data_IF_405052616223
#
_entry.id   IF_405052616223
#
_cell.length_a   1.000
_cell.length_b   1.000
_cell.length_c   1.000
_cell.angle_alpha   90.00
_cell.angle_beta   90.00
_cell.angle_gamma   90.00
#
_symmetry.space_group_name_H-M   'P 1'
#
loop_
_entity.id
_entity.type
_entity.pdbx_description
1 polymer ?
#
# COMPACT_ATOMS: atom_id res chain seq x y z
N UNK A 1 15.01 9.23 0.45
CA UNK A 1 14.55 9.77 -0.59
C UNK A 1 13.22 9.49 -0.85
N UNK A 2 12.44 11.04 -1.95
CA UNK A 2 11.17 11.39 -1.98
C UNK A 2 10.83 10.33 -3.11
N UNK A 3 9.61 9.67 -3.69
CA UNK A 3 8.87 9.31 -4.28
C UNK A 3 7.39 9.92 -4.21
N UNK A 4 6.85 9.84 -5.92
CA UNK A 4 5.40 9.78 -5.88
C UNK A 4 5.34 8.67 -7.05
N UNK A 5 3.94 8.05 -7.06
CA UNK A 5 3.62 7.47 -8.00
C UNK A 5 1.98 7.88 -8.10
N UNK A 6 1.40 7.63 -9.81
CA UNK A 6 0.07 8.32 -9.94
C UNK A 6 -0.34 6.93 -11.04
N UNK A 7 -1.66 6.52 -10.09
CA UNK A 7 -2.39 5.49 -10.67
C UNK A 7 -3.68 5.81 -11.53
N UNK A 8 -4.27 5.28 -11.60
CA UNK A 8 -5.90 5.08 -12.18
C UNK A 8 -6.53 4.10 -11.78
N UNK A 9 -7.94 4.03 -11.21
CA UNK A 9 -8.91 3.02 -11.13
C UNK A 9 -10.33 3.77 -11.23
N UNK A 10 -10.83 2.95 -12.50
CA UNK A 10 -12.05 2.92 -13.11
C UNK A 10 -13.32 3.07 -12.50
N UNK A 11 -12.97 3.49 -11.26
CA UNK A 11 -14.40 3.62 -10.54
C UNK A 11 -14.13 5.31 -9.53
N UNK A 12 -15.17 5.72 -9.05
CA UNK A 12 -15.44 6.61 -8.13
C UNK A 12 -14.45 6.96 -7.05
N UNK A 13 -14.09 7.93 -6.81
CA UNK A 13 -13.34 7.87 -5.38
C UNK A 13 -13.74 7.43 -4.18
N UNK A 14 -14.77 7.48 -4.01
CA UNK A 14 -15.51 6.99 -2.97
C UNK A 14 -15.70 5.39 -2.52
N UNK A 15 -15.95 4.61 -3.81
CA UNK A 15 -15.79 3.71 -4.14
C UNK A 15 -14.40 3.42 -4.04
N UNK A 16 -13.75 3.50 -4.07
CA UNK A 16 -11.82 3.31 -4.15
C UNK A 16 -11.31 3.46 -2.86
N UNK A 17 -11.85 4.43 -2.74
CA UNK A 17 -11.44 4.74 -1.15
C UNK A 17 -11.95 3.92 0.40
N UNK A 18 -13.41 3.72 -0.11
CA UNK A 18 -14.17 2.73 0.51
C UNK A 18 -13.91 1.50 0.62
N UNK A 19 -13.27 0.89 -0.60
CA UNK A 19 -12.52 -0.35 -0.44
C UNK A 19 -10.84 -0.79 0.04
N UNK A 20 -10.36 0.50 -0.08
CA UNK A 20 -9.39 0.57 1.22
C UNK A 20 -9.16 0.34 2.62
N UNK A 21 -10.65 0.83 2.91
CA UNK A 21 -10.65 1.46 4.36
C UNK A 21 -11.79 0.43 4.76
N UNK A 22 -12.85 -0.24 4.02
CA UNK A 22 -13.41 -1.04 4.62
C UNK A 22 -13.15 -2.62 4.40
N UNK A 23 -12.35 -2.90 3.34
CA UNK A 23 -12.54 -4.07 2.25
C UNK A 23 -10.99 -4.37 2.05
N UNK A 24 -10.37 -3.94 2.57
CA UNK A 24 -8.52 -3.92 2.24
C UNK A 24 -7.75 -5.46 2.72
N UNK A 25 -8.66 -6.42 3.61
CA UNK A 25 -8.27 -7.46 3.47
C UNK A 25 -8.77 -8.75 2.11
N UNK A 26 -10.12 -8.44 1.77
CA UNK A 26 -11.02 -8.74 1.07
C UNK A 26 -9.95 -8.76 -0.40
N UNK A 27 -9.27 -7.87 -0.65
CA UNK A 27 -8.16 -7.54 -1.63
C UNK A 27 -7.34 -8.75 -1.68
N UNK A 28 -6.93 -8.95 -1.02
CA UNK A 28 -5.19 -9.88 -0.78
C UNK A 28 -5.42 -10.79 -2.51
N UNK A 29 -6.82 -11.24 -2.62
CA UNK A 29 -7.29 -12.26 -3.47
C UNK A 29 -6.58 -11.70 -4.84
N UNK A 30 -6.44 -10.28 -5.16
CA UNK A 30 -6.31 -9.73 -5.95
C UNK A 30 -5.20 -8.88 -6.54
N UNK A 31 -4.31 -9.27 -5.36
CA UNK A 31 -2.94 -8.92 -5.31
C UNK A 31 -1.93 -9.67 -5.73
N UNK A 32 -1.12 -10.05 -6.43
CA UNK A 32 0.09 -11.66 -6.77
C UNK A 32 1.44 -11.05 -5.38
N UNK A 33 1.11 -9.78 -5.28
CA UNK A 33 2.50 -9.16 -4.22
C UNK A 33 2.41 -9.26 -3.12
N UNK A 34 0.89 -9.58 -2.35
CA UNK A 34 1.02 -9.83 -0.97
C UNK A 34 -0.03 -10.66 -0.63
N UNK A 35 0.42 -11.87 0.19
CA UNK A 35 -0.21 -13.30 0.95
C UNK A 35 -1.34 -12.89 2.08
N UNK A 36 -0.77 -11.52 2.74
CA UNK A 36 -1.73 -12.00 3.80
C UNK A 36 -2.02 -10.36 4.21
N UNK A 37 -3.03 -9.96 4.53
CA UNK A 37 -2.95 -8.45 5.74
C UNK A 37 -4.41 -8.74 6.32
N UNK A 38 -4.20 -8.28 8.30
CA UNK A 38 -4.56 -8.25 8.89
C UNK A 38 -4.69 -7.33 9.58
N UNK A 39 -5.69 -6.53 9.72
CA UNK A 39 -6.13 -5.60 10.65
C UNK A 39 -5.86 -5.81 12.54
N UNK A 40 -5.06 -5.16 12.91
CA UNK A 40 -4.65 -5.46 14.30
C UNK A 40 -5.63 -4.06 15.20
N UNK A 41 -5.73 -3.27 14.96
CA UNK A 41 -6.30 -1.96 15.40
C UNK A 41 -7.16 -1.34 14.04
N UNK A 42 -8.61 -0.58 14.84
CA UNK A 42 -9.56 -0.09 13.63
C UNK A 42 -9.99 0.58 14.80
N UNK A 43 -10.40 2.22 14.72
CA UNK A 43 -10.45 3.14 15.52
C UNK A 43 -10.95 4.46 15.42
N UNK A 44 -12.42 4.08 14.90
CA UNK A 44 -13.43 4.79 14.44
C UNK A 44 -13.86 6.09 15.23
N UNK A 45 -13.74 6.49 16.97
CA UNK A 45 -14.08 7.29 17.70
C UNK A 45 -13.96 8.32 17.32
N UNK A 46 -13.41 9.15 16.45
CA UNK A 46 -12.82 10.70 16.25
C UNK A 46 -13.82 10.68 15.19
N UNK A 47 -14.81 11.92 14.68
CA UNK A 47 -15.38 12.20 13.81
C UNK A 47 -14.73 12.42 12.44
N UNK A 48 -15.35 11.47 11.02
CA UNK A 48 -14.31 11.88 9.66
C UNK A 48 -12.79 11.83 10.20
N UNK A 49 -12.31 10.58 11.00
CA UNK A 49 -10.86 10.22 11.05
C UNK A 49 -10.97 8.72 11.84
N UNK A 50 -10.36 7.91 10.87
CA UNK A 50 -10.19 6.53 11.09
C UNK A 50 -8.89 6.03 11.54
N UNK A 51 -8.04 5.56 12.68
CA UNK A 51 -6.59 4.99 12.91
C UNK A 51 -6.74 3.46 12.63
N UNK A 52 -5.81 3.17 11.88
CA UNK A 52 -5.61 2.16 11.77
C UNK A 52 -4.05 1.57 11.65
N UNK A 53 -3.96 0.20 12.59
CA UNK A 53 -2.81 -0.61 12.33
C UNK A 53 -3.10 -2.04 11.78
N UNK A 54 -2.06 -2.21 10.65
CA UNK A 54 -2.60 -3.26 9.86
C UNK A 54 -1.24 -4.17 9.33
N UNK A 55 -0.92 -5.56 9.78
CA UNK A 55 0.15 -6.10 9.26
C UNK A 55 -0.13 -6.66 7.77
N UNK A 56 0.60 -6.90 6.92
CA UNK A 56 0.83 -6.91 5.79
C UNK A 56 1.96 -8.40 5.60
N UNK A 57 1.55 -8.86 5.03
CA UNK A 57 2.68 -10.27 4.42
C UNK A 57 3.22 -10.10 3.27
N UNK A 58 3.75 -9.71 2.47
CA UNK A 58 4.16 -9.58 1.00
C UNK A 58 4.68 -11.54 0.65
N UNK A 59 4.29 -11.21 -0.89
CA UNK A 59 4.83 -13.04 -1.60
C UNK A 59 6.50 -12.56 -1.60
N UNK A 60 7.20 -13.66 -2.09
CA UNK A 60 8.21 -14.03 -2.92
C UNK A 60 8.32 -13.53 -3.89
N UNK A 61 7.15 -13.84 -4.55
CA UNK A 61 7.43 -13.18 -5.85
C UNK A 61 7.81 -11.77 -6.89
N UNK A 62 7.46 -10.66 -4.88
CA UNK A 62 7.75 -9.10 -5.12
C UNK A 62 9.18 -9.19 -5.19
N UNK A 63 10.37 -10.21 -4.92
CA UNK A 63 11.57 -10.61 -4.48
C UNK A 63 12.09 -10.77 -5.83
N UNK A 64 12.58 -10.09 -6.32
CA UNK A 64 13.75 -10.19 -7.65
C UNK A 64 14.59 -12.31 -7.44
N UNK A 65 13.97 -12.54 -8.12
CA UNK A 65 14.98 -14.34 -8.13
C UNK A 65 16.85 -14.05 -7.26
N UNK A 66 17.42 -13.11 -8.05
CA UNK A 66 18.83 -12.89 -7.23
C UNK A 66 19.11 -13.04 -6.22
N UNK A 67 17.69 -11.97 -5.84
CA UNK A 67 18.11 -11.44 -3.81
C UNK A 67 17.05 -12.70 -3.00
N UNK A 68 16.26 -13.53 -3.78
CA UNK A 68 15.69 -14.62 -3.14
C UNK A 68 16.18 -15.49 -1.91
N UNK A 69 17.64 -15.78 -2.03
CA UNK A 69 18.25 -16.64 -0.83
C UNK A 69 18.85 -15.82 0.12
N UNK A 70 18.61 -14.63 0.00
CA UNK A 70 18.89 -13.29 1.42
C UNK A 70 17.41 -13.07 1.49
N UNK A 71 16.44 -13.46 1.22
CA UNK A 71 15.49 -12.41 1.67
C UNK A 71 14.71 -13.75 3.14
N UNK A 72 14.52 -13.63 4.01
CA UNK A 72 13.38 -14.79 4.26
C UNK A 72 12.04 -14.17 4.60
N UNK A 73 11.30 -14.95 4.77
CA UNK A 73 9.48 -14.41 4.70
C UNK A 73 9.38 -13.33 5.64
N UNK A 74 10.03 -14.05 7.09
CA UNK A 74 10.08 -12.56 8.20
C UNK A 74 10.54 -11.42 7.90
N UNK A 75 11.27 -11.57 6.48
CA UNK A 75 11.42 -9.62 6.01
C UNK A 75 10.86 -9.52 5.01
N UNK A 76 9.68 -9.79 4.92
CA UNK A 76 8.65 -9.89 3.87
C UNK A 76 7.45 -8.72 4.51
N UNK A 77 7.15 -8.84 5.83
CA UNK A 77 6.37 -8.64 6.93
C UNK A 77 7.03 -7.05 7.01
N UNK A 78 5.17 -6.01 7.43
CA UNK A 78 5.34 -4.78 7.62
C UNK A 78 3.73 -4.78 8.61
N UNK A 79 4.19 -3.82 9.22
CA UNK A 79 2.80 -2.99 10.17
C UNK A 79 2.65 -1.57 9.42
N UNK A 80 1.53 -1.27 9.03
CA UNK A 80 1.04 -0.06 8.21
C UNK A 80 0.27 0.36 9.19
N UNK A 81 0.90 1.66 9.47
CA UNK A 81 0.18 2.73 10.89
C UNK A 81 -0.60 4.12 9.65
N UNK A 82 -1.89 3.93 9.85
CA UNK A 82 -2.76 4.75 8.96
C UNK A 82 -3.53 5.96 9.39
N UNK A 83 -3.31 6.73 9.39
CA UNK A 83 -4.69 7.82 10.14
C UNK A 83 -5.19 7.96 8.43
N UNK A 84 -6.90 7.69 8.45
CA UNK A 84 -7.95 7.95 7.33
C UNK A 84 -8.52 9.31 7.67
N UNK A 85 -8.65 10.28 6.36
CA UNK A 85 -9.32 11.58 6.46
C UNK A 85 -10.63 11.03 5.90
N UNK A 86 -11.70 11.26 6.12
CA UNK A 86 -13.07 10.62 5.44
C UNK A 86 -13.28 11.31 4.49
N UNK A 87 -13.25 12.90 4.77
CA UNK A 87 -14.25 13.30 3.89
C UNK A 87 -13.07 14.44 2.62
N UNK A 88 -11.69 14.09 2.69
CA UNK A 88 -10.31 14.68 1.86
C UNK A 88 -10.16 13.12 1.06
N UNK A 89 -10.59 11.84 1.43
CA UNK A 89 -10.32 10.41 0.52
C UNK A 89 -9.04 10.74 0.50
N UNK A 90 -8.25 11.03 1.72
CA UNK A 90 -6.89 10.71 2.33
C UNK A 90 -6.23 10.06 3.12
N UNK A 91 -4.96 9.34 3.18
CA UNK A 91 -4.48 8.67 4.23
C UNK A 91 -3.24 8.93 4.49
N UNK A 92 -2.58 9.53 5.51
CA UNK A 92 -1.32 9.66 6.35
C UNK A 92 -0.84 8.11 6.65
N UNK A 93 0.41 7.74 6.67
CA UNK A 93 0.77 6.50 6.89
C UNK A 93 2.17 6.49 6.87
N UNK A 94 2.83 5.36 7.89
CA UNK A 94 3.63 5.22 7.73
C UNK A 94 4.38 3.53 7.88
N UNK A 95 5.56 2.93 7.84
CA UNK A 95 5.58 1.29 8.16
C UNK A 95 6.49 1.14 9.07
N UNK A 96 6.44 -0.04 9.62
CA UNK A 96 7.25 -0.50 10.54
C UNK A 96 7.70 -2.05 10.24
N UNK A 97 8.76 -2.23 9.91
CA UNK A 97 9.57 -3.51 9.73
C UNK A 97 10.70 -4.26 10.43
N UNK A 98 10.92 -5.24 10.38
CA UNK A 98 12.04 -5.59 11.66
C UNK A 98 13.11 -5.16 11.03
N UNK A 99 13.50 -4.02 9.60
CA UNK A 99 14.64 -3.11 9.97
C UNK A 99 14.09 -1.92 10.28
N UNK A 100 13.01 -1.24 10.43
CA UNK A 100 12.34 0.26 11.61
C UNK A 100 13.72 0.42 11.68
N UNK A 101 14.43 -0.03 12.38
CA UNK A 101 16.03 0.86 13.14
C UNK A 101 16.67 0.89 12.42
N UNK A 102 17.18 1.03 10.87
CA UNK A 102 17.77 1.31 10.01
C UNK A 102 17.26 1.92 8.74
N UNK A 103 15.83 1.82 8.54
CA UNK A 103 15.08 2.60 7.29
C UNK A 103 13.89 2.93 8.29
N UNK A 104 13.26 3.82 7.43
CA UNK A 104 11.83 4.55 7.65
C UNK A 104 11.01 4.56 6.34
N UNK A 105 9.72 4.54 6.62
CA UNK A 105 8.94 4.57 5.21
C UNK A 105 7.58 5.51 5.96
N UNK A 106 7.72 6.15 5.50
CA UNK A 106 6.01 7.15 5.25
C UNK A 106 5.36 7.56 4.37
N UNK A 107 3.97 8.40 4.40
CA UNK A 107 4.05 9.12 3.20
C UNK A 107 2.20 9.39 3.18
N UNK A 108 2.10 9.52 2.50
CA UNK A 108 0.35 9.91 1.79
C UNK A 108 -0.48 9.36 1.06
N UNK A 109 -1.49 9.05 0.91
CA UNK A 109 -2.05 8.47 0.12
C UNK A 109 -3.69 9.51 -0.43
N UNK A 110 -3.64 10.00 -1.43
CA UNK A 110 -5.20 10.88 -1.95
C UNK A 110 -5.55 9.64 -2.97
N UNK A 111 -6.72 10.13 -3.03
CA UNK A 111 -7.94 8.99 -3.98
C UNK A 111 -8.87 10.63 -4.49
N UNK A 112 -8.02 11.07 -5.66
CA UNK A 112 -8.60 12.27 -6.61
C UNK A 112 -9.38 12.00 -7.95
N UNK A 113 -11.15 12.50 -7.85
CA UNK A 113 -11.45 12.41 -8.92
C UNK A 113 -10.64 12.66 -10.38
N UNK A 114 -10.84 12.05 -10.67
CA UNK A 114 -10.04 12.25 -12.21
C UNK A 114 -10.46 13.22 -13.43
N UNK A 115 -9.85 14.64 -13.09
CA UNK A 115 -10.28 15.80 -14.16
C UNK A 115 -11.56 15.50 -15.17
N UNK A 116 -10.66 14.70 -16.14
CA UNK A 116 -11.63 14.03 -17.26
C UNK A 116 -12.48 12.89 -17.54
N UNK A 117 -12.69 12.36 -16.23
CA UNK A 117 -13.55 11.42 -15.81
C UNK A 117 -13.99 11.40 -14.24
N UNK A 118 -13.96 12.52 -13.33
CA UNK A 118 -14.66 12.64 -11.80
C UNK A 118 -15.47 11.96 -11.44
N UNK A 119 -16.94 11.58 -11.92
CA UNK A 119 -17.40 10.24 -11.61
C UNK A 119 -17.44 8.82 -11.76
N UNK A 120 -16.46 8.71 -12.77
CA UNK A 120 -15.91 7.03 -12.84
C UNK A 120 -14.62 6.80 -12.92
N UNK A 121 -13.55 7.68 -12.61
CA UNK A 121 -12.42 7.56 -12.48
C UNK A 121 -11.65 7.98 -11.27
N UNK A 122 -10.94 7.76 -10.82
CA UNK A 122 -10.02 7.52 -9.49
C UNK A 122 -8.55 7.94 -9.80
N UNK A 123 -7.83 9.05 -9.64
CA UNK A 123 -6.20 9.08 -9.76
C UNK A 123 -5.80 8.91 -8.39
N UNK A 124 -4.93 7.89 -8.33
CA UNK A 124 -4.48 7.35 -7.04
C UNK A 124 -3.27 8.04 -7.24
N UNK A 125 -2.92 8.48 -5.75
CA UNK A 125 -1.72 9.39 -5.81
C UNK A 125 -0.81 8.57 -4.41
N UNK A 126 -0.12 8.36 -4.40
CA UNK A 126 0.56 7.63 -3.54
C UNK A 126 2.17 8.39 -3.37
N UNK A 127 2.46 8.91 -2.45
CA UNK A 127 3.89 10.09 -2.25
C UNK A 127 4.06 10.03 -1.09
N UNK A 128 5.74 9.82 -0.76
CA UNK A 128 6.30 9.62 0.54
C UNK A 128 7.65 9.73 0.07
N UNK A 129 8.54 9.50 1.36
CA UNK A 129 9.70 9.13 1.92
C UNK A 129 10.03 7.82 1.88
N UNK A 130 11.23 7.63 1.56
CA UNK A 130 12.02 6.22 2.04
C UNK A 130 13.26 6.94 1.99
N UNK A 131 13.83 6.21 3.73
CA UNK A 131 15.15 6.97 4.25
C UNK A 131 16.15 5.64 5.10
N UNK A 132 17.24 5.37 4.22
CA UNK A 132 18.31 4.90 5.21
C UNK A 132 19.02 5.36 5.70
N UNK A 133 19.16 4.73 6.99
CA UNK A 133 19.53 5.16 8.26
C UNK A 133 21.45 4.84 7.94
N UNK A 134 22.09 5.07 7.46
CA UNK A 134 23.07 4.70 7.25
C UNK A 134 24.42 4.36 8.15
N UNK A 135 23.97 5.38 8.69
CA UNK A 135 24.91 5.59 10.33
C UNK A 135 24.84 4.26 11.35
N UNK A 136 23.21 3.67 11.19
CA UNK A 136 23.09 2.56 11.84
C UNK A 136 22.96 1.05 11.29
N UNK A 137 23.56 1.19 9.92
CA UNK A 137 23.63 -0.05 9.41
C UNK A 137 25.13 -0.79 9.92
N UNK A 138 24.49 -2.65 10.44
CA UNK A 138 24.83 -3.25 11.22
C UNK A 138 26.66 -3.94 10.69
N UNK A 139 27.28 -3.46 11.42
CA UNK A 139 29.26 -4.29 10.51
C UNK A 139 29.41 -3.28 9.73
N UNK A 140 28.57 -2.01 9.12
CA UNK A 140 28.98 -1.04 8.03
C UNK A 140 29.97 0.07 8.76
N UNK A 141 31.08 0.86 8.64
CA UNK A 141 31.85 1.92 9.24
C UNK A 141 30.88 3.06 8.64
N UNK A 142 30.13 3.34 9.62
CA UNK A 142 29.53 5.23 9.46
C UNK A 142 29.59 5.65 8.39
N UNK A 143 30.78 6.21 8.22
CA UNK A 143 31.13 7.33 6.74
C UNK A 143 30.95 6.26 5.63
N UNK A 144 30.87 5.47 5.31
CA UNK A 144 30.40 4.12 4.40
C UNK A 144 29.01 3.81 4.46
N UNK A 145 28.27 3.97 5.36
CA UNK A 145 26.94 3.79 5.54
C UNK A 145 26.56 5.07 5.19
N UNK A 146 26.15 5.93 5.47
CA UNK A 146 26.30 7.36 5.16
C UNK A 146 26.42 7.19 3.46
N UNK A 147 28.04 6.99 2.82
CA UNK A 147 28.30 7.07 1.35
C UNK A 147 27.06 5.98 0.75
N UNK A 148 26.53 5.13 0.95
CA UNK A 148 26.11 3.98 0.23
C UNK A 148 24.19 3.95 0.70
N UNK A 149 23.97 5.02 1.55
CA UNK A 149 22.37 4.96 2.05
C UNK A 149 21.56 5.17 0.73
N UNK A 150 22.21 6.40 -0.20
CA UNK A 150 21.20 6.95 -1.18
C UNK A 150 21.04 5.92 -2.13
N UNK A 151 21.94 5.25 -2.66
CA UNK A 151 21.94 3.93 -3.72
C UNK A 151 21.05 3.13 -2.99
N UNK A 152 21.05 2.73 -2.28
CA UNK A 152 20.42 1.88 -1.25
C UNK A 152 18.84 2.14 -1.21
N UNK A 153 18.23 3.79 -1.35
CA UNK A 153 17.87 4.38 -0.87
C UNK A 153 16.47 3.66 -2.35
N UNK A 154 17.37 3.77 -3.69
CA UNK A 154 16.83 3.59 -4.99
C UNK A 154 16.77 2.76 -5.37
N UNK A 155 17.46 1.58 -5.24
CA UNK A 155 17.67 -0.18 -4.88
C UNK A 155 15.91 -0.13 -4.51
N UNK A 156 16.00 -0.53 -3.42
CA UNK A 156 15.13 -0.48 -2.33
C UNK A 156 13.57 0.56 -3.18
N UNK A 157 13.64 1.57 -3.55
CA UNK A 157 12.12 2.17 -4.29
C UNK A 157 11.84 1.26 -5.82
N UNK A 158 13.35 0.84 -5.91
CA UNK A 158 13.04 0.31 -7.15
C UNK A 158 12.12 -0.85 -7.60
N UNK A 159 12.00 -1.35 -6.18
CA UNK A 159 11.22 -2.85 -6.03
C UNK A 159 10.02 -2.85 -5.18
N UNK A 160 9.54 -1.34 -4.39
CA UNK A 160 8.84 -0.93 -3.75
C UNK A 160 7.46 -0.35 -4.74
N UNK A 161 7.92 0.82 -5.98
CA UNK A 161 6.78 1.58 -6.91
C UNK A 161 6.00 0.22 -7.45
N UNK A 162 6.55 -0.61 -8.26
CA UNK A 162 5.39 -1.64 -9.17
C UNK A 162 4.21 -2.39 -7.86
N UNK A 163 4.76 -2.16 -6.92
CA UNK A 163 3.96 -3.17 -5.65
C UNK A 163 2.57 -2.05 -5.60
N UNK A 164 2.66 -0.66 -5.47
CA UNK A 164 2.15 0.57 -5.16
C UNK A 164 1.09 0.63 -6.54
N UNK A 165 1.47 0.41 -7.71
CA UNK A 165 0.83 0.22 -8.98
C UNK A 165 -0.16 -1.16 -9.30
N UNK A 166 0.41 -2.51 -8.40
CA UNK A 166 -0.47 -3.20 -8.08
C UNK A 166 -1.87 -3.41 -6.90
N UNK A 167 -1.67 -2.24 -6.17
CA UNK A 167 -2.74 -1.72 -5.68
C UNK A 167 -4.00 -1.60 -5.63
N UNK A 168 -3.76 -0.33 -6.86
CA UNK A 168 -4.81 0.02 -8.08
C UNK A 168 -5.73 -1.51 -8.56
N UNK A 169 -4.67 -1.76 -9.42
CA UNK A 169 -5.07 -3.29 -10.13
C UNK A 169 -6.05 -3.64 -9.31
N UNK A 170 -5.63 -3.96 -8.18
CA UNK A 170 -6.45 -5.01 -7.52
C UNK A 170 -7.37 -4.81 -6.53
N UNK A 171 -7.68 -2.95 -6.08
CA UNK A 171 -8.99 -2.67 -6.44
C UNK A 171 -9.87 -2.86 -6.96
N UNK A 172 -9.87 -2.47 -8.70
CA UNK A 172 -10.03 -2.08 -9.96
C UNK A 172 -10.85 -3.28 -9.85
N UNK A 173 -9.55 -4.48 -9.96
CA UNK A 173 -10.43 -6.15 -9.98
C UNK A 173 -11.71 -6.58 -8.94
N UNK A 174 -11.47 -6.10 -7.43
CA UNK A 174 -12.11 -6.66 -6.18
C UNK A 174 -13.51 -5.55 -6.71
N UNK A 175 -13.56 -4.54 -7.13
CA UNK A 175 -14.89 -3.97 -7.70
C UNK A 175 -15.54 -4.49 -8.95
N UNK A 176 -14.95 -4.93 -9.51
CA UNK A 176 -15.67 -5.51 -10.56
C UNK A 176 -16.06 -6.84 -10.40
N UNK A 177 -15.09 -7.51 -9.79
CA UNK A 177 -16.06 -8.67 -9.00
C UNK A 177 -16.75 -8.65 -8.12
N UNK A 178 -17.20 -7.66 -7.12
CA UNK A 178 -18.23 -7.37 -6.44
C UNK A 178 -19.66 -6.73 -7.47
N UNK A 179 -19.44 -5.94 -8.17
CA UNK A 179 -20.68 -5.56 -9.20
C UNK A 179 -20.85 -7.25 -9.92
N UNK A 180 -19.88 -7.65 -10.36
CA UNK A 180 -20.95 -9.00 -11.16
C UNK A 180 -21.32 -10.03 -10.47
N UNK A 181 -21.15 -10.44 -9.12
CA UNK A 181 -21.44 -11.07 -7.42
C UNK A 181 -22.92 -10.12 -7.42
N UNK A 182 -23.26 -9.06 -7.54
CA UNK A 182 -24.22 -8.66 -7.28
C UNK A 182 -25.59 -8.05 -8.25
N UNK A 183 -25.13 -8.62 -9.39
CA UNK A 183 -25.80 -8.51 -10.72
C UNK A 183 -26.65 -9.59 -10.60
N UNK A 184 -25.68 -10.87 -10.33
CA UNK A 184 -25.91 -12.10 -10.56
C UNK A 184 -26.92 -12.48 -9.29
N UNK A 185 -26.39 -12.33 -8.25
CA UNK A 185 -27.60 -12.25 -6.72
C UNK A 185 -28.84 -11.86 -7.09
N UNK A 186 -29.23 -10.43 -7.95
CA UNK A 186 -30.11 -9.24 -8.33
C UNK A 186 -30.88 -10.60 -9.50
N UNK A 187 -30.57 -10.90 -10.46
CA UNK A 187 -31.35 -12.03 -11.53
C UNK A 187 -31.73 -13.18 -11.06
N UNK A 188 -31.15 -13.74 -9.82
CA UNK A 188 -31.98 -14.95 -8.87
C UNK A 188 -33.09 -14.46 -8.22
N UNK A 189 -33.29 -13.56 -7.60
CA UNK A 189 -34.26 -12.56 -6.21
C UNK A 189 -35.35 -12.35 -7.69
N UNK A 190 -35.17 -12.28 -8.53
CA UNK A 190 -35.80 -11.82 -9.80
C UNK A 190 -36.51 -12.71 -10.51
N UNK A 191 -36.25 -14.34 -10.31
CA UNK A 191 -36.76 -15.30 -10.81
C UNK A 191 -37.57 -16.25 -9.53
#
# INVERSE_FOLDING_TARGET
MKFEEITYCEYPASEVYGAMIWHLEELVPYMDNVAEIKTQTFDDSVPNTIKTVRYWQGTSASVPTLLRPFVSKNSLGWTDIATWTLDEYKIDWRTETSHSKYSSCSGINRFEPDPEHPTTRTRCVIAGEFVVHGDKIPAVPKFIGLKIAPKLESIILGFMLPNFRQLAVGIGTYLDAKKKAAAEAGDVAAR
#
